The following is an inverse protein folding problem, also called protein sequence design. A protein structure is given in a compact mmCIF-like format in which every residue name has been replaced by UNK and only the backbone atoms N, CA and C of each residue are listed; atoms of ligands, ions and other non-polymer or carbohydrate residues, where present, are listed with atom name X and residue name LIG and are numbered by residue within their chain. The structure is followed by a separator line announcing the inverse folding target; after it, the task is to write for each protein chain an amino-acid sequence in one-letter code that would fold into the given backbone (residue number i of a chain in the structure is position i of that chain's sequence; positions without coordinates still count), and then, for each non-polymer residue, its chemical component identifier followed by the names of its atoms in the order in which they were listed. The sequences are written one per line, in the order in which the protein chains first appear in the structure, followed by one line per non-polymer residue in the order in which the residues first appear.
data_IF_192045228105
#
_entry.id   IF_192045228105
#
_cell.length_a   1.000
_cell.length_b   1.000
_cell.length_c   1.000
_cell.angle_alpha   90.00
_cell.angle_beta   90.00
_cell.angle_gamma   90.00
#
_symmetry.space_group_name_H-M   'P 1'
#
loop_
_entity.id
_entity.type
_entity.pdbx_description
1 polymer ?
#
# COMPACT_ATOMS: atom_id res chain seq x y z
N UNK A 1 1.42 2.25 21.91
CA UNK A 1 1.22 2.75 20.43
C UNK A 1 0.66 2.11 19.70
N UNK A 2 -0.27 2.29 18.87
CA UNK A 2 -0.95 0.74 17.79
C UNK A 2 -0.30 1.49 16.80
N UNK A 3 0.53 0.67 16.27
CA UNK A 3 1.26 0.78 14.55
C UNK A 3 0.17 -0.07 13.95
N UNK A 4 -0.65 1.00 13.59
CA UNK A 4 -1.85 0.69 12.41
C UNK A 4 -1.12 0.90 10.85
N UNK A 5 -0.28 0.03 10.61
CA UNK A 5 0.41 0.11 9.47
C UNK A 5 -0.64 0.51 8.38
N UNK A 6 -0.47 1.57 7.49
CA UNK A 6 -1.12 2.36 6.48
C UNK A 6 -1.64 1.82 5.58
N UNK A 7 -2.62 1.15 5.54
CA UNK A 7 -3.58 0.28 4.21
C UNK A 7 -2.97 0.81 2.95
N UNK A 8 -1.90 0.61 2.11
CA UNK A 8 -1.89 1.11 0.84
C UNK A 8 -2.85 0.74 -0.19
N UNK A 9 -3.14 1.93 -0.79
CA UNK A 9 -4.28 1.96 -1.90
C UNK A 9 -3.44 1.29 -2.53
N UNK A 10 -4.73 0.49 -4.01
CA UNK A 10 -4.18 -0.38 -4.98
C UNK A 10 -3.52 0.77 -5.86
N UNK A 11 -3.93 1.89 -5.93
CA UNK A 11 -3.30 2.97 -6.91
C UNK A 11 -2.23 3.57 -6.09
N UNK A 12 -1.77 3.69 -5.53
CA UNK A 12 -0.68 3.92 -5.17
C UNK A 12 0.28 3.03 -5.16
N UNK A 13 0.09 1.45 -4.80
CA UNK A 13 1.04 0.53 -5.30
C UNK A 13 1.04 0.53 -6.78
N UNK A 14 0.23 1.10 -8.01
CA UNK A 14 0.44 1.23 -8.93
C UNK A 14 1.55 2.11 -9.21
N UNK A 15 1.21 3.37 -8.79
CA UNK A 15 2.07 4.59 -8.71
C UNK A 15 3.80 4.12 -8.01
N UNK A 16 3.82 3.46 -6.98
CA UNK A 16 5.19 2.55 -6.30
C UNK A 16 5.92 1.64 -7.65
N UNK A 17 4.97 1.00 -8.43
CA UNK A 17 5.41 0.02 -9.82
C UNK A 17 6.07 0.73 -10.53
N UNK A 18 4.98 1.65 -11.01
CA UNK A 18 5.61 2.42 -12.23
C UNK A 18 7.11 3.08 -11.59
N UNK A 19 7.30 3.91 -10.74
CA UNK A 19 8.55 4.43 -10.83
C UNK A 19 9.71 3.27 -10.35
N UNK A 20 9.60 2.32 -10.38
CA UNK A 20 10.69 0.98 -10.31
C UNK A 20 10.65 0.41 -12.16
N UNK A 21 10.06 0.52 -12.96
CA UNK A 21 9.33 0.11 -14.20
C UNK A 21 9.11 -0.90 -14.40
N UNK A 22 8.40 -1.31 -13.03
CA UNK A 22 7.49 -2.81 -13.08
C UNK A 22 5.82 -2.99 -13.68
N UNK A 23 5.88 -4.14 -14.26
CA UNK A 23 4.70 -4.06 -14.55
C UNK A 23 3.45 -4.03 -13.95
N UNK A 24 2.18 -3.43 -14.75
CA UNK A 24 1.21 -2.94 -13.94
C UNK A 24 1.33 -1.66 -13.27
N UNK A 25 2.83 -1.09 -13.33
CA UNK A 25 2.64 0.51 -13.14
C UNK A 25 1.87 1.48 -13.87
N UNK A 26 1.43 2.37 -13.15
CA UNK A 26 0.54 3.42 -13.63
C UNK A 26 1.27 4.59 -13.58
N UNK A 27 1.31 5.73 -14.23
CA UNK A 27 2.24 6.62 -13.93
C UNK A 27 1.37 8.04 -13.38
N UNK A 28 1.87 8.46 -12.12
CA UNK A 28 1.07 9.32 -11.77
C UNK A 28 1.08 10.61 -12.19
N UNK A 29 0.68 11.82 -11.58
CA UNK A 29 0.23 13.03 -11.74
C UNK A 29 1.67 13.64 -11.78
N UNK A 30 1.68 14.73 -12.12
CA UNK A 30 3.41 15.68 -12.03
C UNK A 30 3.47 15.77 -10.49
N UNK A 31 2.93 15.97 -9.74
CA UNK A 31 2.97 16.53 -7.91
C UNK A 31 3.54 15.03 -7.72
N UNK A 32 2.88 13.88 -8.07
CA UNK A 32 2.99 12.28 -7.34
C UNK A 32 4.37 12.22 -7.69
N UNK A 33 4.59 12.34 -8.86
CA UNK A 33 6.10 12.39 -9.19
C UNK A 33 6.92 12.64 -9.01
N UNK A 34 7.05 14.28 -8.36
CA UNK A 34 7.85 15.03 -7.48
C UNK A 34 8.19 14.37 -5.89
N UNK A 35 6.68 14.34 -5.56
CA UNK A 35 7.18 13.70 -4.03
C UNK A 35 7.33 12.14 -3.58
N UNK A 36 7.14 11.85 -4.96
CA UNK A 36 7.75 10.29 -4.66
C UNK A 36 9.70 10.38 -4.59
N UNK A 37 10.24 11.29 -5.89
CA UNK A 37 11.44 11.72 -5.83
C UNK A 37 11.88 12.47 -4.62
N UNK A 38 11.12 13.18 -4.15
CA UNK A 38 11.58 13.51 -2.77
C UNK A 38 11.59 12.72 -1.50
N UNK A 39 10.92 11.62 -1.48
CA UNK A 39 10.53 10.55 -0.56
C UNK A 39 11.71 9.80 0.01
N UNK A 40 12.18 9.53 -1.91
CA UNK A 40 13.35 8.68 -1.74
C UNK A 40 14.98 9.64 -1.79
N UNK A 41 14.86 10.67 -1.42
CA UNK A 41 15.79 11.42 -1.56
C UNK A 41 15.89 12.18 -0.38
N UNK A 42 14.87 12.42 0.53
CA UNK A 42 14.75 12.70 1.84
C UNK A 42 16.02 11.96 2.91
N UNK A 43 16.29 12.77 3.64
CA UNK A 43 17.70 12.25 4.71
C UNK A 43 16.71 12.35 5.85
N UNK A 44 17.39 11.29 6.60
CA UNK A 44 16.50 10.79 7.92
C UNK A 44 15.41 12.05 8.65
N UNK A 45 15.31 13.07 8.89
CA UNK A 45 14.11 14.04 9.46
C UNK A 45 13.27 14.42 8.53
N UNK A 46 13.49 15.12 7.26
CA UNK A 46 12.48 15.13 6.33
C UNK A 46 12.18 13.92 5.87
N UNK A 47 12.43 12.73 5.72
CA UNK A 47 11.48 11.30 5.59
C UNK A 47 10.92 11.13 6.71
N UNK A 48 11.25 11.30 7.73
CA UNK A 48 10.17 11.24 9.10
C UNK A 48 8.88 11.98 8.41
N UNK A 49 9.40 13.52 8.60
CA UNK A 49 8.32 14.19 8.10
C UNK A 49 7.27 14.06 6.75
N UNK A 50 7.57 13.46 6.01
CA UNK A 50 7.29 12.65 4.98
C UNK A 50 6.21 11.77 4.87
N UNK A 51 7.03 10.77 5.95
CA UNK A 51 6.37 9.85 6.50
C UNK A 51 4.86 9.89 6.88
N UNK A 52 4.80 10.87 7.79
CA UNK A 52 3.60 11.32 8.72
C UNK A 52 2.42 11.90 7.66
N UNK A 53 3.34 12.75 6.79
CA UNK A 53 2.46 13.12 5.92
C UNK A 53 1.62 12.69 4.90
N UNK A 54 2.23 11.50 4.39
CA UNK A 54 2.23 11.06 2.88
C UNK A 54 2.44 9.42 3.36
N UNK A 55 1.56 8.74 4.70
CA UNK A 55 2.07 7.28 4.82
C UNK A 55 2.08 6.38 4.02
N UNK A 56 1.00 5.88 3.13
CA UNK A 56 0.82 5.18 1.93
C UNK A 56 1.61 5.38 1.14
N UNK A 57 2.05 6.39 0.87
CA UNK A 57 3.25 6.38 -0.21
C UNK A 57 4.42 6.26 -0.13
N UNK A 58 4.52 6.81 1.26
CA UNK A 58 6.20 6.50 1.89
C UNK A 58 6.45 4.57 2.23
N UNK A 59 5.52 4.40 2.84
CA UNK A 59 5.50 2.75 3.00
C UNK A 59 5.30 1.77 1.69
N UNK A 60 5.01 2.25 0.74
CA UNK A 60 4.75 1.82 -0.80
C UNK A 60 6.16 1.76 -1.48
N UNK A 61 6.61 3.14 -0.96
CA UNK A 61 7.98 3.36 -0.96
C UNK A 61 9.45 2.81 -0.67
N UNK A 62 8.58 2.72 0.66
CA UNK A 62 10.17 2.07 1.60
C UNK A 62 10.17 0.48 1.09
N UNK A 63 8.69 -0.28 1.08
CA UNK A 63 8.95 -1.76 0.75
C UNK A 63 9.48 -2.20 -1.18
N UNK A 64 9.00 -1.08 -1.35
CA UNK A 64 9.72 -1.32 -3.30
C UNK A 64 11.38 -1.19 -2.63
N UNK A 65 11.81 -0.54 -1.87
CA UNK A 65 13.23 -0.16 -1.91
C UNK A 65 13.76 -1.13 -1.16
N UNK A 66 13.41 -1.65 -0.33
CA UNK A 66 14.35 -2.09 1.42
C UNK A 66 13.65 -3.78 1.40
N UNK A 67 12.38 -4.17 1.24
CA UNK A 67 12.08 -5.53 0.79
C UNK A 67 12.45 -6.07 -0.31
N UNK A 68 12.85 -7.40 0.29
CA UNK A 68 13.01 -8.07 -1.08
C UNK A 68 12.15 -8.11 -1.79
N UNK A 69 10.92 -8.97 -1.35
CA UNK A 69 9.70 -9.17 -1.99
C UNK A 69 8.87 -8.10 -2.27
N UNK A 70 9.21 -6.36 -1.80
CA UNK A 70 8.19 -5.44 -2.08
C UNK A 70 7.46 -5.29 -3.00
N UNK A 71 7.89 -5.94 -4.13
CA UNK A 71 7.94 -5.30 -5.53
C UNK A 71 6.06 -6.43 -5.67
N UNK A 72 6.80 -7.71 -5.72
CA UNK A 72 5.66 -8.82 -5.76
C UNK A 72 4.42 -7.97 -4.46
N UNK A 73 4.75 -7.77 -3.52
CA UNK A 73 3.46 -7.77 -2.80
C UNK A 73 2.88 -6.04 -2.92
N UNK A 74 3.43 -5.05 -4.05
CA UNK A 74 2.80 -4.49 -4.58
C UNK A 74 1.99 -4.63 -5.89
N UNK A 75 2.83 -5.61 -6.38
CA UNK A 75 1.79 -6.04 -7.56
C UNK A 75 0.91 -6.82 -7.19
N UNK A 76 1.00 -7.43 -5.97
CA UNK A 76 -0.15 -8.11 -5.50
C UNK A 76 -1.71 -7.23 -4.66
N UNK A 77 -1.10 -6.43 -4.30
CA UNK A 77 -1.76 -5.44 -4.06
C UNK A 77 -2.58 -4.36 -5.31
N UNK A 78 -1.56 -4.09 -6.07
CA UNK A 78 -2.30 -3.45 -7.73
C UNK A 78 -3.02 -4.18 -8.25
N UNK A 79 -3.62 -5.46 -8.55
CA UNK A 79 -3.44 -6.37 -8.94
C UNK A 79 -4.89 -6.68 -8.16
N UNK A 80 -5.36 -6.04 -7.07
CA UNK A 80 -6.40 -6.01 -6.01
C UNK A 80 -6.45 -8.01 -5.35
N UNK A 81 -5.11 -8.79 -5.61
CA UNK A 81 -4.99 -10.15 -4.90
C UNK A 81 -4.74 -9.77 -3.24
N UNK A 82 -3.83 -8.62 -2.35
CA UNK A 82 -4.14 -8.36 -1.13
C UNK A 82 -4.26 -6.77 -0.54
N UNK A 83 -4.37 -6.40 0.38
CA UNK A 83 -4.57 -7.32 0.93
C UNK A 83 -5.75 -8.37 1.55
N UNK A 84 -5.67 -9.88 1.45
CA UNK A 84 -6.68 -11.04 1.74
C UNK A 84 -8.21 -10.22 1.35
N UNK A 85 -8.77 -10.35 -0.25
CA UNK A 85 -10.66 -9.87 0.26
C UNK A 85 -10.68 -11.94 0.65
N UNK A 86 -11.72 -11.97 2.34
CA UNK A 86 -12.52 -13.10 2.10
C UNK A 86 -13.45 -12.64 1.38
N UNK A 87 -13.92 -14.47 1.05
CA UNK A 87 -14.96 -14.66 0.91
C UNK A 87 -15.64 -15.63 1.96
N UNK A 88 -16.94 -14.69 2.09
CA UNK A 88 -17.62 -15.51 2.70
C UNK A 88 -19.30 -15.68 2.17
N UNK A 89 -19.39 -16.62 1.64
CA UNK A 89 -20.48 -17.27 1.09
C UNK A 89 -20.15 -16.53 -0.12
N UNK A 90 -21.06 -15.81 -0.66
CA UNK A 90 -21.16 -15.33 -2.21
C UNK A 90 -20.96 -13.83 -2.14
N UNK A 91 -20.54 -13.29 -0.87
CA UNK A 91 -20.26 -12.15 -0.73
C UNK A 91 -18.64 -11.84 -0.39
N UNK A 92 -18.15 -11.07 -0.68
CA UNK A 92 -16.37 -10.37 -0.55
C UNK A 92 -16.48 -9.30 -0.09
N UNK A 93 -15.26 -9.39 1.01
CA UNK A 93 -15.22 -8.47 2.09
C UNK A 93 -14.10 -7.92 2.91
N UNK A 94 -13.48 -7.13 3.18
CA UNK A 94 -11.86 -6.63 3.48
C UNK A 94 -11.56 -7.21 5.42
N UNK A 95 -10.52 -7.12 5.56
CA UNK A 95 -10.51 -8.37 6.98
C UNK A 95 -10.25 -7.60 7.93
N UNK A 96 -10.64 -7.29 9.19
CA UNK A 96 -10.88 -6.38 10.27
C UNK A 96 -9.19 -6.25 10.93
N UNK A 97 -8.71 -5.67 11.93
CA UNK A 97 -7.68 -5.65 12.44
C UNK A 97 -7.16 -6.63 13.53
N UNK A 98 -8.20 -7.57 13.55
CA UNK A 98 -7.88 -8.83 14.57
C UNK A 98 -7.87 -10.18 13.39
N UNK A 99 -7.84 -10.09 11.62
CA UNK A 99 -7.26 -11.00 11.45
C UNK A 99 -8.79 -12.08 10.76
N UNK A 100 -9.77 -11.43 11.06
CA UNK A 100 -11.02 -11.91 11.04
C UNK A 100 -12.01 -10.89 9.65
N UNK A 101 -12.36 -11.89 9.24
CA UNK A 101 -13.75 -11.17 7.86
C UNK A 101 -14.76 -10.31 8.43
N UNK A 102 -14.34 -9.00 7.85
CA UNK A 102 -16.09 -8.15 8.28
C UNK A 102 -17.61 -8.56 8.12
N UNK A 103 -17.24 -9.33 6.76
CA UNK A 103 -18.48 -9.85 5.88
C UNK A 103 -19.26 -11.44 6.95
N UNK A 104 -18.40 -11.74 7.41
CA UNK A 104 -18.48 -13.15 8.21
C UNK A 104 -18.97 -12.59 10.06
N UNK A 105 -18.62 -11.58 10.71
CA UNK A 105 -18.98 -11.16 12.11
C UNK A 105 -20.13 -10.48 11.86
N UNK A 106 -20.55 -9.17 10.94
CA UNK A 106 -22.21 -9.44 10.95
C UNK A 106 -23.31 -10.04 10.78
N UNK A 107 -22.86 -11.32 10.10
CA UNK A 107 -23.71 -12.80 9.66
C UNK A 107 -24.06 -13.54 11.20
N UNK A 108 -23.23 -12.61 12.20
CA UNK A 108 -23.42 -14.06 13.29
C UNK A 108 -23.98 -13.25 14.80
N UNK A 109 -24.94 -12.46 14.40
CA UNK A 109 -25.35 -11.45 15.43
C UNK A 109 -26.78 -11.69 15.25
#
# INVERSE_FOLDING_TARGET
MSTTSPTIPAETARHALWRYDRQGGAQPGSFTQHLMAAIEAADFQNRAILRDAYPALSEALHLARYDEEGLTKLQAIATGKAPLSCKCGSTAGPFDLQGRCETCTEAAA
#
